data_IF_820077407020
#
_entry.id   IF_820077407020
#
_cell.length_a   1.000
_cell.length_b   1.000
_cell.length_c   1.000
_cell.angle_alpha   90.00
_cell.angle_beta   90.00
_cell.angle_gamma   90.00
#
_symmetry.space_group_name_H-M   'P 1'
#
loop_
_entity.id
_entity.type
_entity.pdbx_description
1 polymer ?
#
# COMPACT_ATOMS: atom_id res chain seq x y z
N UNK A 1 17.12 -12.46 59.10
CA UNK A 1 16.54 -13.38 58.97
C UNK A 1 15.27 -13.79 58.46
N UNK A 2 14.60 -12.44 58.20
CA UNK A 2 12.71 -12.53 57.72
C UNK A 2 13.13 -11.83 56.15
N UNK A 3 14.35 -10.92 56.27
CA UNK A 3 14.16 -10.53 54.82
C UNK A 3 15.10 -11.24 53.79
N UNK A 4 15.51 -12.02 53.91
CA UNK A 4 15.69 -13.10 53.01
C UNK A 4 14.90 -14.55 52.32
N UNK A 5 14.21 -14.51 53.72
CA UNK A 5 12.78 -15.50 53.36
C UNK A 5 12.08 -14.96 52.22
N UNK A 6 11.63 -13.48 52.38
CA UNK A 6 10.50 -12.77 51.65
C UNK A 6 11.77 -12.27 49.98
N UNK A 7 12.32 -12.03 50.20
CA UNK A 7 13.94 -11.95 48.91
C UNK A 7 13.75 -13.50 47.89
N UNK A 8 13.81 -14.66 49.07
CA UNK A 8 13.68 -16.00 48.51
C UNK A 8 12.36 -16.02 47.68
N UNK A 9 11.13 -15.33 48.61
CA UNK A 9 9.90 -16.20 48.31
C UNK A 9 9.51 -15.50 46.80
N UNK A 10 10.20 -14.28 46.74
CA UNK A 10 10.02 -12.92 45.36
C UNK A 10 10.78 -13.64 44.10
N UNK A 11 11.65 -13.90 44.14
CA UNK A 11 12.53 -14.89 43.29
C UNK A 11 12.07 -15.81 42.99
N UNK A 12 11.26 -16.97 43.52
CA UNK A 12 10.53 -18.14 43.39
C UNK A 12 8.92 -17.41 42.55
N UNK A 13 8.32 -16.74 42.88
CA UNK A 13 7.03 -16.07 42.62
C UNK A 13 7.34 -15.51 41.12
N UNK A 14 8.47 -14.48 40.79
CA UNK A 14 9.14 -13.98 39.36
C UNK A 14 9.38 -15.20 38.94
N UNK A 15 9.88 -16.02 39.19
CA UNK A 15 10.68 -17.23 38.25
C UNK A 15 9.50 -18.27 37.46
N UNK A 16 8.15 -18.42 38.75
CA UNK A 16 7.24 -18.75 38.27
C UNK A 16 6.10 -18.10 36.80
N UNK A 17 6.65 -17.08 37.46
CA UNK A 17 5.47 -15.79 36.64
C UNK A 17 6.24 -15.95 34.91
N UNK A 18 7.64 -15.94 34.64
CA UNK A 18 8.40 -15.82 33.63
C UNK A 18 8.30 -17.28 33.31
N UNK A 19 8.50 -18.65 33.90
CA UNK A 19 8.22 -19.83 33.51
C UNK A 19 6.12 -19.96 32.60
N UNK A 20 5.27 -19.38 33.36
CA UNK A 20 4.43 -19.50 32.94
C UNK A 20 4.38 -18.57 31.67
N UNK A 21 4.30 -17.10 31.63
CA UNK A 21 4.58 -16.57 30.61
C UNK A 21 5.28 -16.90 29.07
N UNK A 22 6.47 -17.77 29.43
CA UNK A 22 7.08 -18.67 28.75
C UNK A 22 6.18 -19.79 27.79
N UNK A 23 5.39 -20.49 28.55
CA UNK A 23 4.80 -21.46 28.36
C UNK A 23 3.05 -20.89 28.01
N UNK A 24 2.79 -20.04 28.16
CA UNK A 24 1.72 -19.45 27.87
C UNK A 24 2.22 -18.49 26.21
N UNK A 25 3.65 -18.67 25.54
CA UNK A 25 4.01 -17.88 24.64
C UNK A 25 3.99 -19.08 23.62
N UNK A 26 4.92 -20.18 24.30
CA UNK A 26 5.29 -21.29 23.38
C UNK A 26 3.77 -21.53 22.62
N UNK A 27 2.16 -21.99 23.88
CA UNK A 27 1.15 -22.09 23.77
C UNK A 27 0.42 -20.95 22.74
N UNK A 28 0.64 -19.97 22.29
CA UNK A 28 0.31 -19.04 21.25
C UNK A 28 1.10 -19.24 20.20
N UNK A 29 2.33 -19.46 20.05
CA UNK A 29 3.10 -20.01 19.07
C UNK A 29 2.57 -21.19 17.94
N UNK A 30 1.97 -22.19 19.10
CA UNK A 30 1.48 -23.74 18.48
C UNK A 30 -0.16 -23.42 18.89
N UNK A 31 -0.51 -22.54 18.71
CA UNK A 31 -1.78 -22.19 18.48
C UNK A 31 -2.16 -21.95 17.14
N UNK A 32 -2.92 -22.61 15.89
CA UNK A 32 -2.86 -22.19 14.95
C UNK A 32 -3.94 -21.10 15.29
N UNK A 33 -3.08 -20.07 14.00
CA UNK A 33 -3.61 -18.68 14.52
C UNK A 33 -4.47 -18.58 13.31
N UNK A 34 -5.84 -18.70 13.74
CA UNK A 34 -7.27 -18.31 12.29
C UNK A 34 -7.44 -16.92 12.33
N UNK A 35 -5.83 -16.27 12.16
CA UNK A 35 -6.14 -15.36 11.37
C UNK A 35 -5.05 -14.54 10.11
N UNK A 36 -5.06 -15.96 9.45
CA UNK A 36 -4.34 -15.82 8.30
C UNK A 36 -4.71 -15.23 7.03
N UNK A 37 -5.89 -15.07 7.31
CA UNK A 37 -6.19 -13.92 6.25
C UNK A 37 -5.59 -12.91 6.30
N UNK A 38 -5.87 -12.21 7.09
CA UNK A 38 -5.18 -10.96 6.96
C UNK A 38 -3.91 -10.14 6.40
N UNK A 39 -2.67 -11.11 6.91
CA UNK A 39 -1.65 -10.74 6.52
C UNK A 39 -1.64 -11.26 4.91
N UNK A 40 -1.73 -12.12 4.75
CA UNK A 40 -2.18 -12.53 2.99
C UNK A 40 -2.79 -11.72 1.95
N UNK A 41 -3.96 -11.25 2.53
CA UNK A 41 -4.51 -9.78 1.72
C UNK A 41 -3.18 -8.69 1.90
N UNK A 42 -2.86 -7.94 3.29
CA UNK A 42 -1.76 -7.14 2.50
C UNK A 42 -0.75 -7.27 2.09
N UNK A 43 -0.34 -8.81 1.96
CA UNK A 43 0.87 -9.21 1.20
C UNK A 43 0.66 -9.24 -0.20
N UNK A 44 -0.58 -9.49 -0.59
CA UNK A 44 -1.18 -9.36 -2.17
C UNK A 44 -1.13 -8.43 -2.36
N UNK A 45 -1.57 -7.10 -1.87
CA UNK A 45 -2.14 -5.54 -1.94
C UNK A 45 -0.48 -5.13 -2.06
N UNK A 46 0.22 -5.62 -1.40
CA UNK A 46 1.98 -4.96 -1.78
C UNK A 46 2.60 -5.42 -2.93
N UNK A 47 2.30 -6.81 -3.33
CA UNK A 47 2.24 -7.62 -4.63
C UNK A 47 2.09 -6.51 -5.84
N UNK A 48 0.98 -6.88 -5.57
CA UNK A 48 -0.14 -5.99 -6.56
C UNK A 48 0.91 -4.12 -7.15
N UNK A 49 0.60 -3.60 -5.86
CA UNK A 49 1.46 -2.25 -5.70
C UNK A 49 3.17 -2.36 -6.62
N UNK A 50 3.81 -3.46 -5.67
CA UNK A 50 5.32 -3.12 -6.52
C UNK A 50 5.12 -3.66 -7.85
N UNK A 51 4.40 -4.54 -8.53
CA UNK A 51 4.05 -5.59 -9.80
C UNK A 51 3.96 -3.62 -10.85
N UNK A 52 3.00 -2.54 -10.48
CA UNK A 52 2.59 -1.47 -11.26
C UNK A 52 3.71 -0.74 -10.90
N UNK A 53 4.58 -0.64 -9.80
CA UNK A 53 5.88 0.44 -9.46
C UNK A 53 6.74 -0.16 -10.65
N UNK A 54 6.87 -1.22 -10.68
CA UNK A 54 8.13 -1.63 -11.69
C UNK A 54 8.37 -1.37 -13.08
N UNK A 55 7.02 -1.19 -13.51
CA UNK A 55 6.65 -0.46 -14.86
C UNK A 55 7.15 1.12 -15.33
N UNK A 56 7.66 1.79 -14.02
CA UNK A 56 7.75 3.06 -13.83
C UNK A 56 9.34 3.16 -14.10
N UNK A 57 9.92 3.03 -14.95
CA UNK A 57 11.35 3.33 -14.81
C UNK A 57 11.87 4.56 -15.56
N UNK A 58 13.00 4.86 -14.93
CA UNK A 58 13.53 6.08 -15.25
C UNK A 58 13.63 7.02 -16.32
N UNK A 59 13.89 5.92 -17.30
CA UNK A 59 13.77 6.30 -18.88
C UNK A 59 11.94 6.80 -19.20
N UNK A 60 11.13 6.21 -18.91
CA UNK A 60 9.47 6.52 -18.83
C UNK A 60 9.01 7.33 -18.39
N UNK A 61 9.81 7.96 -17.30
CA UNK A 61 9.08 8.66 -15.81
C UNK A 61 9.98 9.47 -15.03
N UNK A 62 11.39 9.85 -15.83
CA UNK A 62 11.79 11.14 -15.10
C UNK A 62 11.22 12.32 -15.50
N UNK A 63 11.70 12.69 -14.46
CA UNK A 63 11.50 14.56 -14.31
C UNK A 63 9.81 15.25 -14.27
N UNK A 64 9.28 14.22 -13.71
CA UNK A 64 8.11 14.05 -13.28
C UNK A 64 8.18 14.84 -11.20
N UNK A 65 7.21 15.80 -11.26
CA UNK A 65 7.18 16.35 -9.50
C UNK A 65 6.65 15.82 -8.20
N UNK A 66 7.12 15.52 -7.13
CA UNK A 66 6.49 14.23 -6.06
C UNK A 66 5.14 14.07 -6.22
N UNK A 67 4.34 15.36 -6.63
CA UNK A 67 2.83 15.34 -6.63
C UNK A 67 2.42 14.07 -8.09
N UNK A 68 3.15 13.74 -8.70
CA UNK A 68 2.88 12.57 -9.81
C UNK A 68 3.85 11.88 -9.46
N UNK A 69 4.14 11.14 -8.09
CA UNK A 69 5.30 10.16 -8.34
C UNK A 69 4.46 8.40 -8.85
N UNK A 70 5.80 7.92 -9.18
CA UNK A 70 5.00 6.33 -9.51
C UNK A 70 4.25 5.81 -8.85
N UNK A 71 4.37 5.86 -7.13
CA UNK A 71 3.78 5.23 -6.18
C UNK A 71 2.44 5.92 -6.12
N UNK A 72 2.54 6.96 -6.54
CA UNK A 72 0.58 7.78 -6.49
C UNK A 72 0.08 6.71 -7.64
N UNK A 73 0.74 6.82 -8.67
CA UNK A 73 -0.40 5.71 -9.81
C UNK A 73 -0.51 4.78 -9.92
N UNK A 74 0.57 3.69 -9.05
CA UNK A 74 0.54 2.25 -9.33
C UNK A 74 -0.64 2.40 -7.83
N UNK A 75 -0.49 2.70 -6.79
CA UNK A 75 -1.48 2.92 -5.89
C UNK A 75 -3.08 2.64 -6.26
N UNK A 76 -3.10 3.72 -7.36
CA UNK A 76 -4.58 4.33 -8.36
C UNK A 76 -4.63 3.11 -9.28
N UNK A 77 -3.70 1.43 -9.60
CA UNK A 77 -4.14 1.16 -10.80
C UNK A 77 -3.36 1.21 -12.31
N UNK A 78 -2.55 2.54 -11.80
CA UNK A 78 -2.32 2.58 -12.87
C UNK A 78 -0.43 2.12 -13.41
N UNK A 79 -0.69 1.25 -14.87
CA UNK A 79 1.11 1.39 -15.09
C UNK A 79 1.61 1.90 -16.29
N UNK A 80 2.75 1.97 -16.19
CA UNK A 80 3.68 2.51 -17.29
C UNK A 80 3.88 2.08 -18.68
N UNK A 81 3.28 2.55 -19.78
CA UNK A 81 2.98 1.12 -21.29
C UNK A 81 3.80 2.28 -21.86
N UNK A 82 3.95 3.58 -21.75
CA UNK A 82 5.10 4.37 -22.39
C UNK A 82 5.67 5.54 -22.21
N UNK A 83 6.71 6.41 -22.47
CA UNK A 83 7.10 7.66 -21.96
C UNK A 83 6.09 8.13 -21.56
N UNK A 84 5.84 8.86 -19.91
CA UNK A 84 4.68 9.46 -19.95
C UNK A 84 3.09 9.07 -20.34
N UNK A 85 2.92 8.10 -20.71
CA UNK A 85 1.15 7.55 -20.63
C UNK A 85 1.32 6.04 -19.99
N UNK A 86 0.53 5.64 -18.86
CA UNK A 86 -0.10 5.20 -17.76
C UNK A 86 -1.50 4.18 -18.86
N UNK A 87 -1.63 3.05 -18.45
CA UNK A 87 -3.18 2.31 -18.67
C UNK A 87 -3.30 1.83 -17.09
N UNK A 88 -4.70 1.86 -16.97
CA UNK A 88 -4.98 1.24 -15.96
C UNK A 88 -5.19 -0.22 -16.19
N UNK A 89 -4.74 -1.24 -15.26
CA UNK A 89 -5.11 -2.69 -15.01
C UNK A 89 -5.68 -3.50 -15.06
N UNK A 90 -7.09 -2.62 -14.49
CA UNK A 90 -8.34 -2.73 -14.12
C UNK A 90 -9.14 -2.76 -15.37
N UNK A 91 -9.23 -1.28 -15.77
CA UNK A 91 -10.78 -0.71 -16.87
C UNK A 91 -10.31 -0.42 -17.97
N UNK A 92 -8.42 -0.57 -17.79
CA UNK A 92 -7.89 -0.56 -19.82
C UNK A 92 -7.92 0.95 -19.94
N UNK A 93 -8.15 1.81 -19.43
CA UNK A 93 -8.21 3.26 -19.60
C UNK A 93 -6.40 3.74 -20.03
N UNK A 94 -6.53 4.53 -20.89
CA UNK A 94 -5.34 5.42 -21.05
C UNK A 94 -4.97 7.27 -20.76
N UNK A 95 -3.57 7.27 -20.09
CA UNK A 95 -3.93 9.08 -19.61
C UNK A 95 -2.56 8.57 -19.86
N UNK A 96 -2.64 10.23 -20.41
CA UNK A 96 -1.36 10.71 -21.21
C UNK A 96 -0.75 11.91 -19.86
N UNK A 97 0.60 12.44 -18.97
CA UNK A 97 1.02 12.52 -17.84
C UNK A 97 1.72 13.56 -18.41
N UNK A 98 2.04 14.07 -19.82
CA UNK A 98 3.45 15.15 -19.99
C UNK A 98 2.80 16.88 -18.96
N UNK A 99 4.02 17.21 -18.58
CA UNK A 99 3.86 18.37 -17.54
C UNK A 99 4.63 18.96 -18.79
N UNK A 100 4.35 20.51 -19.02
CA UNK A 100 5.06 21.70 -19.48
C UNK A 100 6.09 21.66 -18.90
N UNK A 101 6.95 22.11 -19.72
CA UNK A 101 8.31 22.63 -19.03
C UNK A 101 8.58 24.35 -18.65
N UNK A 102 9.47 24.31 -17.83
CA UNK A 102 9.29 25.28 -17.40
C UNK A 102 10.19 26.44 -17.61
N UNK A 103 10.55 25.87 -18.99
CA UNK A 103 11.87 27.19 -19.70
C UNK A 103 10.48 27.44 -20.65
N UNK A 104 9.40 27.21 -21.10
CA UNK A 104 8.38 27.46 -21.91
C UNK A 104 6.91 28.44 -21.57
N UNK A 105 7.03 27.94 -20.06
CA UNK A 105 5.53 28.57 -19.64
C UNK A 105 5.83 28.60 -18.63
N UNK A 106 4.97 29.42 -17.88
CA UNK A 106 4.79 30.48 -16.25
C UNK A 106 4.80 29.32 -15.27
N UNK A 107 5.20 29.65 -13.87
CA UNK A 107 5.17 28.48 -13.14
C UNK A 107 3.50 28.55 -12.61
N UNK A 108 2.41 28.92 -13.10
CA UNK A 108 1.24 29.32 -12.53
C UNK A 108 0.47 27.91 -13.45
N UNK A 109 0.98 28.15 -14.73
CA UNK A 109 0.57 27.04 -15.58
C UNK A 109 0.98 25.69 -15.50
N UNK A 110 2.39 26.11 -15.03
CA UNK A 110 2.89 24.28 -14.86
C UNK A 110 1.96 24.23 -13.45
N UNK A 111 1.57 24.56 -12.28
CA UNK A 111 0.68 24.17 -11.22
C UNK A 111 -0.61 23.56 -11.53
N UNK A 112 -1.35 24.48 -12.18
CA UNK A 112 -1.99 24.49 -13.16
C UNK A 112 -2.37 22.95 -13.45
N UNK A 113 -1.94 22.23 -14.43
CA UNK A 113 -0.84 21.35 -15.18
C UNK A 113 -1.32 20.03 -14.20
N UNK A 114 -0.11 20.49 -13.25
CA UNK A 114 -0.23 19.32 -12.12
C UNK A 114 -1.19 18.75 -11.24
N UNK A 115 -1.59 20.65 -11.20
CA UNK A 115 -2.84 19.64 -10.31
C UNK A 115 -4.37 19.16 -11.11
N UNK A 116 -4.36 19.52 -12.57
CA UNK A 116 -5.26 18.62 -13.49
C UNK A 116 -5.03 16.82 -13.21
N UNK A 117 -3.69 16.84 -13.13
CA UNK A 117 -3.01 15.54 -13.57
C UNK A 117 -3.20 14.87 -12.53
N UNK A 118 -2.96 15.13 -11.10
CA UNK A 118 -3.18 14.82 -10.09
C UNK A 118 -5.20 14.45 -9.97
N UNK A 119 -5.67 15.05 -10.19
CA UNK A 119 -7.18 14.53 -9.93
C UNK A 119 -6.99 13.76 -11.25
N UNK A 120 -7.07 13.51 -12.39
CA UNK A 120 -6.98 12.85 -13.57
C UNK A 120 -6.85 11.06 -13.25
N UNK A 121 -5.72 10.84 -11.70
CA UNK A 121 -5.65 9.71 -11.60
C UNK A 121 -6.70 9.40 -11.02
N UNK A 122 -7.72 9.91 -10.26
CA UNK A 122 -9.05 8.88 -10.47
C UNK A 122 -9.93 9.33 -11.28
N UNK A 123 -10.23 10.53 -11.64
CA UNK A 123 -11.46 10.89 -12.87
C UNK A 123 -11.08 10.36 -14.33
N UNK A 124 -9.76 9.66 -14.40
CA UNK A 124 -9.49 9.04 -16.09
C UNK A 124 -10.13 7.69 -16.03
N UNK A 125 -10.25 7.22 -14.66
CA UNK A 125 -11.07 5.85 -14.70
C UNK A 125 -12.32 5.45 -15.26
N UNK A 126 -12.45 4.58 -16.22
CA UNK A 126 -14.14 4.27 -16.26
C UNK A 126 -14.77 4.14 -15.14
N UNK A 127 -16.32 4.37 -15.11
CA UNK A 127 -17.10 4.79 -13.81
C UNK A 127 -17.57 3.58 -12.91
N UNK A 128 -17.18 2.33 -13.88
CA UNK A 128 -17.15 0.92 -12.67
C UNK A 128 -15.82 0.65 -12.61
N UNK A 129 -14.50 1.63 -12.52
CA UNK A 129 -13.13 1.12 -12.07
C UNK A 129 -13.28 1.15 -10.64
N UNK A 130 -12.66 0.54 -10.31
CA UNK A 130 -12.39 0.21 -9.07
C UNK A 130 -11.61 0.71 -8.39
N UNK A 131 -10.69 1.68 -9.01
CA UNK A 131 -9.82 2.62 -8.56
C UNK A 131 -10.23 4.12 -8.50
N UNK A 132 -11.44 4.02 -8.90
CA UNK A 132 -11.75 5.14 -9.38
C UNK A 132 -12.06 6.15 -8.43
N UNK A 133 -12.70 5.27 -6.74
CA UNK A 133 -12.89 6.11 -5.46
C UNK A 133 -11.95 6.04 -4.33
N UNK A 134 -10.67 5.38 -5.31
CA UNK A 134 -9.77 5.18 -3.74
C UNK A 134 -9.26 6.25 -3.41
N UNK A 135 -10.03 7.12 -2.17
CA UNK A 135 -9.09 8.03 -1.41
C UNK A 135 -7.76 7.17 -0.49
N UNK A 136 -7.01 8.26 -0.96
CA UNK A 136 -5.64 8.21 -0.41
C UNK A 136 -5.27 8.96 0.81
N UNK A 137 -5.63 8.04 2.17
CA UNK A 137 -5.64 9.01 3.46
C UNK A 137 -6.91 9.42 4.66
N UNK A 138 -7.91 8.16 4.76
CA UNK A 138 -8.48 8.01 5.66
C UNK A 138 -9.13 6.51 6.40
N UNK A 139 -8.11 5.86 7.47
CA UNK A 139 -8.81 5.10 7.97
C UNK A 139 -9.42 3.32 7.45
N UNK A 140 -8.44 2.38 7.97
CA UNK A 140 -8.61 1.18 8.10
C UNK A 140 -9.23 0.75 6.70
N UNK A 141 -9.43 1.15 5.93
CA UNK A 141 -10.30 0.45 4.55
C UNK A 141 -9.48 -0.42 3.80
N UNK A 142 -8.83 -1.09 3.97
CA UNK A 142 -8.11 -2.16 2.69
C UNK A 142 -9.05 -1.55 1.49
N UNK A 143 -8.85 -1.22 0.46
CA UNK A 143 -9.33 -1.17 -0.71
C UNK A 143 -9.57 -2.34 -1.10
N UNK A 144 -10.89 -3.20 -1.49
CA UNK A 144 -11.25 -4.65 -1.43
C UNK A 144 -10.95 -4.90 -3.10
N UNK A 145 -11.00 -3.41 -3.78
CA UNK A 145 -10.38 -3.87 -5.14
C UNK A 145 -9.03 -4.04 -5.54
N UNK A 146 -7.99 -4.17 -4.64
CA UNK A 146 -6.25 -3.90 -4.67
C UNK A 146 -5.94 -5.49 -4.02
N UNK A 147 -7.13 -6.37 -3.92
CA UNK A 147 -6.67 -7.76 -4.15
C UNK A 147 -7.18 -7.87 -5.46
N UNK A 148 -6.02 -8.87 -6.26
CA UNK A 148 -5.50 -9.24 -7.25
C UNK A 148 -7.23 -10.20 -7.60
N UNK A 149 -7.55 -10.04 -8.87
CA UNK A 149 -8.70 -10.57 -9.37
C UNK A 149 -8.52 -12.12 -9.34
N UNK A 150 -7.69 -12.78 -8.99
CA UNK A 150 -7.39 -14.39 -8.76
C UNK A 150 -8.23 -14.31 -7.31
N UNK A 151 -8.91 -14.15 -6.44
CA UNK A 151 -10.18 -14.77 -5.18
C UNK A 151 -11.32 -14.88 -5.54
N UNK A 152 -11.81 -13.78 -7.24
CA UNK A 152 -12.94 -13.81 -7.62
C UNK A 152 -13.43 -15.36 -7.94
N UNK A 153 -12.03 -15.56 -8.65
CA UNK A 153 -12.26 -17.26 -9.39
C UNK A 153 -12.37 -18.42 -9.15
N UNK A 154 -12.60 -18.61 -7.58
CA UNK A 154 -13.06 -19.95 -7.43
C UNK A 154 -14.39 -19.80 -6.33
N UNK A 155 -14.84 -20.14 -7.26
CA UNK A 155 -16.63 -21.04 -7.01
C UNK A 155 -16.64 -21.17 -5.60
#
# INVERSE_FOLDING_TARGET
MKEEDELTRLKRNASKLLQQAHEKTHAQQHRPLTNGRCRSACDQLDACIRRRLNSFTAMRWAGKPRKLSPLLFASHGWVCVSPDVVQCEACGQYMSVVVPSLLHVDVTVYQKSVRMLVSMITMKHYVTCPYRYTSFGTDDAIPLNALCKDVVNHR
#
